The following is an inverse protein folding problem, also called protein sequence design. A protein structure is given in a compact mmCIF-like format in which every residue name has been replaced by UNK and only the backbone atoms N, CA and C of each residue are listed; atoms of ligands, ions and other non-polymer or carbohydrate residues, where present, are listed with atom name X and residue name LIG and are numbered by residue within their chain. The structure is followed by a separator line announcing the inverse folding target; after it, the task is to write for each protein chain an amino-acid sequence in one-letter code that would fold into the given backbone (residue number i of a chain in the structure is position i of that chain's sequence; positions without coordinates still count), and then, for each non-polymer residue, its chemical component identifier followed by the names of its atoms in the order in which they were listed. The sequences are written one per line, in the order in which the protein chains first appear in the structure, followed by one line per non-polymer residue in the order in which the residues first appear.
data_IF_253874111237
#
_entry.id   IF_253874111237
#
_cell.length_a   1.000
_cell.length_b   1.000
_cell.length_c   1.000
_cell.angle_alpha   90.00
_cell.angle_beta   90.00
_cell.angle_gamma   90.00
#
_symmetry.space_group_name_H-M   'P 1'
#
loop_
_entity.id
_entity.type
_entity.pdbx_description
1 polymer ?
#
# COMPACT_ATOMS: atom_id res chain seq x y z
N UNK A 1 -10.28 49.57 -9.65
CA UNK A 1 -9.94 48.15 -9.27
C UNK A 1 -11.49 47.77 -9.77
N UNK A 2 -11.98 47.25 -11.29
CA UNK A 2 -13.62 47.02 -11.66
C UNK A 2 -14.18 46.32 -10.94
N UNK A 3 -15.26 46.25 -10.54
CA UNK A 3 -16.81 45.26 -10.21
C UNK A 3 -16.22 43.97 -10.64
N UNK A 4 -16.47 44.09 -12.10
CA UNK A 4 -16.08 42.67 -12.73
C UNK A 4 -14.48 41.71 -12.23
N UNK A 5 -13.71 42.44 -12.05
CA UNK A 5 -12.12 41.80 -11.20
C UNK A 5 -12.23 41.30 -10.19
N UNK A 6 -13.27 42.42 -8.80
CA UNK A 6 -13.17 41.87 -8.30
C UNK A 6 -14.58 40.79 -8.16
N UNK A 7 -15.12 40.62 -9.24
CA UNK A 7 -15.98 39.15 -9.12
C UNK A 7 -15.09 37.99 -9.27
N UNK A 8 -14.13 37.90 -10.05
CA UNK A 8 -13.38 36.80 -10.53
C UNK A 8 -12.56 36.29 -9.34
N UNK A 9 -11.70 37.47 -9.05
CA UNK A 9 -10.87 37.17 -7.74
C UNK A 9 -11.68 36.88 -6.48
N UNK A 10 -12.67 37.07 -6.38
CA UNK A 10 -13.42 36.89 -5.27
C UNK A 10 -13.88 35.12 -5.63
N UNK A 11 -14.45 34.92 -6.86
CA UNK A 11 -14.71 33.55 -7.34
C UNK A 11 -13.38 32.66 -7.36
N UNK A 12 -12.34 32.90 -7.75
CA UNK A 12 -10.99 32.07 -7.27
C UNK A 12 -10.49 31.69 -6.21
N UNK A 13 -10.73 32.40 -5.19
CA UNK A 13 -10.59 32.57 -3.48
C UNK A 13 -11.34 31.46 -2.95
N UNK A 14 -12.79 31.64 -3.22
CA UNK A 14 -13.36 30.36 -2.82
C UNK A 14 -13.28 29.63 -3.09
N UNK A 15 -13.08 29.07 -4.49
CA UNK A 15 -12.61 27.73 -5.15
C UNK A 15 -11.32 27.13 -4.55
N UNK A 16 -10.31 27.80 -4.33
CA UNK A 16 -9.34 27.62 -3.71
C UNK A 16 -9.29 27.22 -2.34
N UNK A 17 -10.20 27.87 -1.24
CA UNK A 17 -10.75 27.69 -0.02
C UNK A 17 -11.45 25.96 0.42
N UNK A 18 -12.09 25.89 -1.02
CA UNK A 18 -13.17 24.90 -0.98
C UNK A 18 -12.12 23.41 -1.63
N UNK A 19 -11.20 23.85 -2.23
CA UNK A 19 -10.55 22.64 -2.38
C UNK A 19 -9.57 22.40 -1.65
N UNK A 20 -8.81 23.21 -0.60
CA UNK A 20 -7.89 22.79 0.38
C UNK A 20 -8.87 22.36 1.39
N UNK A 21 -9.49 22.96 1.53
CA UNK A 21 -10.54 21.85 2.93
C UNK A 21 -11.18 20.50 2.63
N UNK A 22 -11.58 20.20 1.35
CA UNK A 22 -11.94 19.30 0.61
C UNK A 22 -10.43 17.97 0.64
N UNK A 23 -9.34 18.66 0.35
CA UNK A 23 -8.11 17.94 0.73
C UNK A 23 -7.91 17.25 2.35
N UNK A 24 -8.05 18.85 2.54
CA UNK A 24 -7.80 18.30 4.39
C UNK A 24 -8.72 17.16 5.29
N UNK A 25 -9.69 17.45 4.84
CA UNK A 25 -10.50 15.91 5.61
C UNK A 25 -10.75 15.00 4.97
N UNK A 26 -9.64 14.73 3.26
CA UNK A 26 -9.42 13.74 2.79
C UNK A 26 -7.96 12.88 3.48
N UNK A 27 -7.13 13.65 4.35
CA UNK A 27 -6.33 13.06 5.01
C UNK A 27 -6.21 12.92 6.33
N UNK A 28 -7.07 13.14 7.11
CA UNK A 28 -7.17 13.43 8.78
C UNK A 28 -8.28 12.77 9.14
N UNK A 29 -8.61 11.44 8.28
CA UNK A 29 -10.59 10.44 8.50
C UNK A 29 -9.78 9.26 9.13
N UNK A 30 -8.32 8.74 9.17
CA UNK A 30 -8.13 7.37 9.84
C UNK A 30 -7.96 7.55 11.26
N UNK A 31 -9.25 7.79 11.84
CA UNK A 31 -9.00 7.22 13.52
C UNK A 31 -8.56 6.24 13.90
N UNK A 32 -7.71 5.62 13.97
CA UNK A 32 -7.33 4.43 15.29
C UNK A 32 -8.53 4.37 16.20
N UNK A 33 -9.40 3.28 16.29
CA UNK A 33 -10.55 2.90 17.17
C UNK A 33 -9.61 1.94 18.66
N UNK A 34 -10.07 3.04 19.86
CA UNK A 34 -10.17 2.33 20.90
C UNK A 34 -9.23 1.50 21.57
N UNK A 35 -8.90 1.61 22.12
CA UNK A 35 -8.23 0.33 23.36
C UNK A 35 -8.81 -0.14 24.11
N UNK A 36 -8.71 -1.80 24.12
CA UNK A 36 -9.56 -2.61 25.52
C UNK A 36 -8.40 -2.59 26.46
N UNK A 37 -8.36 -2.02 27.77
CA UNK A 37 -7.86 -1.99 29.06
C UNK A 37 -7.60 -3.71 29.56
N UNK A 38 -6.61 -4.70 29.05
CA UNK A 38 -6.22 -5.50 29.94
C UNK A 38 -4.66 -5.84 30.01
N UNK A 39 -4.62 -5.22 31.37
CA UNK A 39 -3.72 -5.81 32.38
C UNK A 39 -3.21 -7.23 32.00
N UNK A 40 -1.19 -7.38 31.65
CA UNK A 40 -0.79 -7.95 31.98
C UNK A 40 0.66 -8.26 31.39
N UNK A 41 1.62 -8.02 32.44
CA UNK A 41 3.16 -7.60 32.22
C UNK A 41 3.78 -8.44 30.84
N UNK A 42 4.70 -7.59 30.21
CA UNK A 42 5.16 -8.18 28.76
C UNK A 42 6.23 -7.45 28.43
N UNK A 43 7.30 -7.95 28.58
CA UNK A 43 8.46 -8.16 27.21
C UNK A 43 7.92 -7.47 26.41
N UNK A 44 8.33 -6.65 25.53
CA UNK A 44 7.94 -6.08 24.05
C UNK A 44 7.84 -6.93 23.18
N UNK A 45 7.15 -7.88 22.92
CA UNK A 45 7.07 -8.64 21.30
C UNK A 45 6.51 -7.52 20.32
N UNK A 46 7.60 -7.26 19.12
CA UNK A 46 6.93 -6.79 18.20
C UNK A 46 5.98 -7.24 17.50
N UNK A 47 4.75 -6.58 17.68
CA UNK A 47 3.45 -7.04 17.37
C UNK A 47 3.26 -7.35 15.38
N UNK A 48 3.28 -8.86 15.71
CA UNK A 48 3.17 -9.43 14.44
C UNK A 48 1.84 -9.54 13.49
N UNK A 49 1.34 -8.17 13.12
CA UNK A 49 0.39 -8.15 12.03
C UNK A 49 -0.39 -8.73 11.50
N UNK A 50 -2.12 -9.25 11.87
CA UNK A 50 -2.27 -11.27 11.77
C UNK A 50 -1.84 -10.92 10.14
N UNK A 51 -2.44 -12.17 9.87
CA UNK A 51 -2.44 -13.01 8.63
C UNK A 51 -3.33 -12.12 7.46
N UNK A 52 -4.20 -12.58 8.16
CA UNK A 52 -5.78 -11.60 7.16
C UNK A 52 -5.64 -9.81 6.95
N UNK A 53 -5.21 -9.13 8.14
CA UNK A 53 -4.69 -8.15 7.80
C UNK A 53 -3.73 -7.73 7.13
N UNK A 54 -2.73 -8.52 6.60
CA UNK A 54 -1.52 -8.99 5.33
C UNK A 54 -2.01 -8.71 3.90
N UNK A 55 -2.76 -9.39 4.20
CA UNK A 55 -3.80 -10.05 2.70
C UNK A 55 -4.67 -8.84 2.63
N UNK A 56 -5.33 -8.25 3.39
CA UNK A 56 -6.44 -7.05 3.29
C UNK A 56 -5.34 -5.78 2.86
N UNK A 57 -4.03 -5.52 3.69
CA UNK A 57 -3.33 -4.75 2.71
C UNK A 57 -2.65 -4.87 1.78
N UNK A 58 -2.17 -5.64 1.48
CA UNK A 58 -1.31 -6.25 -0.49
C UNK A 58 -2.56 -6.42 -1.35
N UNK A 59 -3.96 -6.59 -1.05
CA UNK A 59 -5.09 -6.10 -1.92
C UNK A 59 -5.11 -4.98 -2.05
N UNK A 60 -5.32 -3.89 -1.17
CA UNK A 60 -5.43 -2.58 -1.09
C UNK A 60 -4.31 -1.86 -1.86
N UNK A 61 -3.04 -1.96 -1.89
CA UNK A 61 -1.79 -1.67 -2.34
C UNK A 61 -2.06 -2.12 -3.86
N UNK A 62 -2.24 -3.34 -4.06
CA UNK A 62 -2.52 -3.68 -5.46
C UNK A 62 -4.01 -2.91 -6.65
N UNK A 63 -4.77 -3.29 -5.33
CA UNK A 63 -6.02 -2.35 -6.42
C UNK A 63 -5.73 -0.75 -6.31
N UNK A 64 -5.33 -0.01 -5.87
CA UNK A 64 -4.44 1.62 -6.03
C UNK A 64 -3.73 1.77 -6.91
N UNK A 65 -3.10 0.61 -7.11
CA UNK A 65 -1.35 0.37 -7.97
C UNK A 65 -2.99 0.35 -9.53
N UNK A 66 -3.50 -0.42 -9.33
CA UNK A 66 -3.86 -1.36 -10.68
C UNK A 66 -5.41 -0.26 -11.08
N UNK A 67 -6.09 0.47 -9.77
CA UNK A 67 -7.07 1.24 -10.28
C UNK A 67 -8.63 0.17 -10.52
N UNK A 68 -8.43 -0.92 -9.17
CA UNK A 68 -9.47 -1.81 -9.75
C UNK A 68 -10.01 -1.77 -7.81
N UNK A 69 -10.79 -2.17 -7.93
CA UNK A 69 -11.70 -2.61 -6.70
C UNK A 69 -10.73 -3.96 -5.82
N UNK A 70 -10.91 -3.72 -4.47
CA UNK A 70 -9.73 -5.27 -3.86
C UNK A 70 -10.97 -6.43 -3.96
N UNK A 71 -11.82 -5.88 -4.23
CA UNK A 71 -12.94 -7.69 -4.16
C UNK A 71 -12.43 -7.94 -5.66
N UNK A 72 -11.75 -7.65 -6.73
CA UNK A 72 -10.91 -7.89 -8.19
C UNK A 72 -9.54 -8.77 -7.80
N UNK A 73 -9.05 -8.31 -6.93
CA UNK A 73 -7.92 -8.65 -6.31
C UNK A 73 -7.66 -10.06 -5.29
N UNK A 74 -7.70 -11.02 -5.80
CA UNK A 74 -6.70 -11.91 -4.86
C UNK A 74 -5.20 -12.45 -4.46
N UNK A 75 -4.76 -12.50 -3.34
CA UNK A 75 -3.49 -12.34 -3.33
C UNK A 75 -3.21 -13.66 -2.11
N UNK A 76 -2.01 -14.44 -2.85
CA UNK A 76 -2.03 -16.00 -1.92
C UNK A 76 -0.35 -15.48 -2.03
N UNK A 77 0.39 -15.20 -0.37
CA UNK A 77 0.98 -15.44 0.29
C UNK A 77 1.94 -16.62 0.38
N UNK A 78 3.18 -16.88 -0.27
CA UNK A 78 3.80 -17.88 -0.80
C UNK A 78 5.31 -18.14 -0.03
N UNK A 79 5.99 -17.22 0.78
CA UNK A 79 6.91 -17.20 1.57
C UNK A 79 7.30 -15.06 2.19
N UNK A 80 7.22 -14.76 3.57
CA UNK A 80 7.56 -13.91 4.06
C UNK A 80 8.13 -14.11 5.43
N UNK A 81 8.70 -12.92 5.35
CA UNK A 81 9.28 -12.79 6.79
C UNK A 81 9.09 -11.39 7.34
N UNK A 82 9.79 -10.64 7.94
CA UNK A 82 9.52 -9.19 9.03
C UNK A 82 9.44 -8.22 8.11
N UNK A 83 10.08 -7.96 7.01
CA UNK A 83 10.31 -6.98 5.97
C UNK A 83 10.03 -7.41 4.28
N UNK A 84 9.72 -8.74 4.23
CA UNK A 84 9.54 -8.88 2.77
C UNK A 84 8.25 -9.83 2.70
N UNK A 85 7.58 -10.11 1.51
CA UNK A 85 6.40 -10.95 1.18
C UNK A 85 6.35 -11.05 -0.29
N UNK A 86 6.78 -12.81 -0.78
CA UNK A 86 6.76 -12.56 -1.72
C UNK A 86 5.59 -14.32 -2.18
N UNK A 87 4.79 -13.37 -2.99
CA UNK A 87 3.34 -14.28 -3.60
C UNK A 87 2.97 -14.54 -5.06
N UNK A 88 1.30 -14.97 -5.21
CA UNK A 88 0.91 -14.72 -6.58
C UNK A 88 -0.48 -13.62 -6.20
N UNK A 89 -0.52 -12.88 -7.13
CA UNK A 89 -1.43 -12.03 -7.41
C UNK A 89 -2.07 -12.48 -8.54
N UNK A 90 -3.62 -12.30 -8.17
CA UNK A 90 -4.69 -12.52 -9.26
C UNK A 90 -5.22 -11.58 -9.48
N UNK A 91 -5.95 -10.98 -10.71
CA UNK A 91 -6.68 -9.81 -11.31
C UNK A 91 -7.78 -10.56 -11.94
N UNK A 92 -9.08 -10.70 -10.91
CA UNK A 92 -9.70 -11.56 -11.92
C UNK A 92 -10.77 -11.03 -12.91
N UNK A 93 -10.03 -12.03 -14.11
CA UNK A 93 -10.63 -11.53 -15.38
C UNK A 93 -9.44 -10.28 -16.31
N UNK A 94 -8.23 -10.27 -15.46
CA UNK A 94 -7.33 -10.04 -16.29
C UNK A 94 -6.06 -10.73 -16.40
N UNK A 95 -5.32 -10.81 -15.32
CA UNK A 95 -4.17 -11.60 -15.39
C UNK A 95 -3.35 -12.24 -13.80
N UNK A 96 -2.52 -13.16 -14.15
CA UNK A 96 -2.02 -14.00 -12.80
C UNK A 96 -0.31 -13.67 -12.84
N UNK A 97 -0.21 -13.40 -11.48
CA UNK A 97 1.58 -12.86 -11.57
C UNK A 97 2.31 -13.20 -10.36
N UNK A 98 3.48 -13.43 -10.25
CA UNK A 98 4.39 -13.34 -9.04
C UNK A 98 4.54 -12.12 -8.58
N UNK A 99 4.52 -11.69 -7.03
CA UNK A 99 4.42 -9.86 -6.62
C UNK A 99 5.86 -10.42 -5.52
N UNK A 100 6.62 -9.37 -5.56
CA UNK A 100 7.38 -9.23 -4.07
C UNK A 100 7.10 -7.95 -3.71
N UNK A 101 6.78 -8.23 -2.24
CA UNK A 101 6.80 -6.81 -1.34
C UNK A 101 7.26 -6.42 -0.41
N UNK A 102 8.22 -5.45 -0.22
CA UNK A 102 8.86 -4.89 0.81
C UNK A 102 8.60 -4.01 1.68
N UNK A 103 9.20 -3.89 2.96
CA UNK A 103 8.80 -3.01 4.37
C UNK A 103 9.61 -1.88 4.01
N UNK A 104 9.62 -0.59 3.47
CA UNK A 104 10.81 0.50 3.28
C UNK A 104 10.64 1.55 4.65
N UNK A 105 11.05 1.60 4.98
CA UNK A 105 10.96 2.96 6.26
C UNK A 105 9.19 2.53 7.20
N UNK A 106 9.11 1.53 7.42
CA UNK A 106 7.99 1.16 7.61
C UNK A 106 6.74 0.85 7.11
N UNK A 107 6.96 1.30 6.00
CA UNK A 107 5.60 0.67 5.03
C UNK A 107 5.84 -0.24 4.19
N UNK A 108 4.50 -0.80 3.48
CA UNK A 108 4.75 -1.78 2.33
C UNK A 108 4.33 -1.18 1.12
N UNK A 109 5.50 -1.87 0.27
CA UNK A 109 5.12 -1.15 -1.00
C UNK A 109 5.31 -2.94 -1.81
N UNK A 110 4.73 -2.78 -3.22
CA UNK A 110 5.16 -3.94 -4.22
C UNK A 110 5.87 -2.94 -4.88
N UNK A 111 6.90 -4.34 -4.71
CA UNK A 111 8.40 -3.57 -5.48
C UNK A 111 8.43 -4.61 -6.83
N UNK A 112 7.93 -5.31 -7.30
CA UNK A 112 8.29 -5.59 -8.50
C UNK A 112 6.52 -6.47 -8.40
N UNK A 113 5.74 -6.89 -9.37
CA UNK A 113 4.37 -7.55 -10.07
C UNK A 113 4.67 -8.04 -11.10
N UNK A 114 4.79 -9.43 -11.74
CA UNK A 114 4.50 -9.42 -13.35
C UNK A 114 4.32 -11.08 -13.75
N UNK A 115 3.93 -11.22 -15.14
CA UNK A 115 3.92 -12.23 -15.56
C UNK A 115 5.62 -13.37 -15.81
N UNK A 116 5.72 -13.94 -14.91
CA UNK A 116 7.07 -14.79 -15.26
C UNK A 116 8.45 -14.21 -14.28
N UNK A 117 9.48 -14.22 -15.27
CA UNK A 117 10.94 -14.15 -14.28
C UNK A 117 11.13 -12.64 -13.97
N UNK A 118 11.63 -11.67 -13.14
CA UNK A 118 12.15 -11.06 -13.14
C UNK A 118 13.53 -10.59 -13.16
N UNK A 119 14.49 -9.35 -13.31
CA UNK A 119 15.87 -9.23 -13.35
C UNK A 119 16.42 -9.07 -11.49
N UNK A 120 17.18 -9.72 -11.34
CA UNK A 120 17.60 -9.47 -9.70
C UNK A 120 18.12 -8.34 -9.38
N UNK A 121 18.65 -7.67 -10.45
CA UNK A 121 19.15 -5.96 -10.19
C UNK A 121 17.99 -5.10 -10.08
N UNK A 122 16.86 -5.22 -10.52
CA UNK A 122 15.75 -4.52 -10.30
C UNK A 122 15.07 -4.26 -9.11
N UNK A 123 15.60 -5.53 -7.94
CA UNK A 123 15.42 -5.79 -6.78
C UNK A 123 16.36 -5.66 -5.52
N UNK A 124 17.64 -5.69 -6.14
CA UNK A 124 18.78 -5.95 -5.25
C UNK A 124 18.75 -4.78 -4.23
N UNK A 125 18.03 -3.51 -3.92
CA UNK A 125 18.52 -2.31 -3.58
C UNK A 125 17.18 -2.75 -2.19
N UNK A 126 16.19 -4.02 -1.97
CA UNK A 126 15.71 -4.32 -1.17
C UNK A 126 15.87 -5.36 -0.13
N UNK A 127 16.93 -5.80 -0.48
CA UNK A 127 17.85 -6.91 0.54
C UNK A 127 16.62 -7.96 0.77
N UNK A 128 15.85 -8.45 -0.66
CA UNK A 128 14.97 -10.19 -0.19
C UNK A 128 15.97 -11.13 -0.17
N UNK A 129 15.62 -12.09 1.03
CA UNK A 129 16.87 -13.01 1.49
C UNK A 129 16.37 -13.75 0.31
N UNK A 130 17.79 -14.70 -0.23
CA UNK A 130 18.10 -15.58 -1.45
C UNK A 130 16.51 -17.02 -1.48
N UNK A 131 15.94 -17.22 0.12
CA UNK A 131 15.04 -18.33 -0.46
C UNK A 131 13.93 -17.62 -1.54
N UNK A 132 13.71 -16.13 -1.38
CA UNK A 132 12.52 -15.84 -2.17
C UNK A 132 13.01 -15.51 -3.26
N UNK A 133 14.29 -14.93 -3.60
CA UNK A 133 14.74 -14.34 -5.26
C UNK A 133 15.75 -15.38 -5.92
N UNK A 134 15.66 -16.93 -5.07
CA UNK A 134 16.45 -18.18 -6.33
C UNK A 134 16.24 -18.10 -7.33
N UNK A 135 14.65 -17.39 -7.75
CA UNK A 135 14.25 -17.84 -9.38
C UNK A 135 14.68 -16.41 -9.84
N UNK A 136 15.38 -15.22 -9.85
CA UNK A 136 15.61 -14.35 -10.40
C UNK A 136 16.33 -14.38 -11.78
N UNK A 137 16.35 -13.42 -13.10
CA UNK A 137 17.11 -13.58 -13.67
C UNK A 137 18.61 -12.76 -13.18
N UNK A 138 19.34 -13.18 -13.38
CA UNK A 138 20.80 -12.77 -13.38
C UNK A 138 21.48 -12.04 -14.26
#
# INVERSE_FOLDING_TARGET
MNRRQYIIMATAAVIVIAFAIWLGIKFFSHKPNSIPTGNTNQAVSVEKISYKDRLTMLQELFAQKLGKTQDSIIVNISREDNTHIKGIVTVKGDYEGIFLAARTSGEWGIIWDGRGKYPCASIQSYNFPGAMISDCLK
#
